data_IF_462243725018
#
_entry.id   IF_462243725018
#
_cell.length_a   1.000
_cell.length_b   1.000
_cell.length_c   1.000
_cell.angle_alpha   90.00
_cell.angle_beta   90.00
_cell.angle_gamma   90.00
#
_symmetry.space_group_name_H-M   'P 1'
#
loop_
_entity.id
_entity.type
_entity.pdbx_description
1 polymer ?
#
# COMPACT_ATOMS: atom_id res chain seq x y z
N UNK A 1 -17.95 -4.69 3.33
CA UNK A 1 -17.04 -4.06 2.22
C UNK A 1 -17.54 -4.49 1.28
N UNK A 2 -17.65 -4.37 0.03
CA UNK A 2 -18.24 -5.05 -1.41
C UNK A 2 -17.17 -5.10 -2.08
N UNK A 3 -16.92 -5.55 -3.39
CA UNK A 3 -16.36 -6.17 -4.40
C UNK A 3 -15.77 -4.97 -5.43
N UNK A 4 -16.66 -4.33 -5.43
CA UNK A 4 -17.20 -3.33 -6.26
C UNK A 4 -16.47 -1.70 -5.45
N UNK A 5 -16.10 -1.78 -3.73
CA UNK A 5 -15.82 -1.15 -2.99
C UNK A 5 -14.43 -1.46 -3.43
N UNK A 6 -13.91 -2.57 -3.31
CA UNK A 6 -12.61 -2.38 -3.64
C UNK A 6 -11.74 -2.36 -4.45
N UNK A 7 -12.50 -2.25 -5.84
CA UNK A 7 -12.65 -1.62 -7.44
C UNK A 7 -12.07 -0.50 -7.30
N UNK A 8 -13.21 0.55 -6.93
CA UNK A 8 -13.37 1.66 -6.92
C UNK A 8 -12.29 2.12 -5.83
N UNK A 9 -11.95 1.57 -4.85
CA UNK A 9 -11.18 2.26 -3.83
C UNK A 9 -9.25 1.85 -4.93
N UNK A 10 -9.29 0.95 -5.33
CA UNK A 10 -7.90 0.93 -6.19
C UNK A 10 -7.84 1.84 -7.76
N UNK A 11 -9.04 1.73 -8.52
CA UNK A 11 -9.29 3.15 -9.08
C UNK A 11 -8.77 4.48 -8.81
N UNK A 12 -9.50 4.76 -7.73
CA UNK A 12 -9.36 6.25 -6.84
C UNK A 12 -7.64 6.27 -6.37
N UNK A 13 -7.28 5.17 -5.63
CA UNK A 13 -6.00 5.20 -5.11
C UNK A 13 -5.16 5.26 -6.45
N UNK A 14 -5.15 4.70 -7.54
CA UNK A 14 -4.29 4.31 -8.58
C UNK A 14 -4.07 5.71 -9.18
N UNK A 15 -5.35 6.39 -9.77
CA UNK A 15 -5.19 7.74 -10.10
C UNK A 15 -4.90 8.95 -9.09
N UNK A 16 -5.50 8.53 -7.97
CA UNK A 16 -4.53 9.73 -7.09
C UNK A 16 -2.79 9.32 -6.41
N UNK A 17 -2.25 7.89 -6.74
CA UNK A 17 -0.66 7.54 -7.08
C UNK A 17 -0.30 8.36 -8.64
N UNK A 18 -0.96 8.56 -9.63
CA UNK A 18 -0.87 9.25 -10.92
C UNK A 18 -0.34 10.39 -10.95
N UNK A 19 -1.35 11.05 -10.66
CA UNK A 19 -1.70 12.53 -9.91
C UNK A 19 -0.42 13.14 -9.40
N UNK A 20 0.65 12.03 -8.35
CA UNK A 20 0.98 12.57 -7.42
C UNK A 20 2.35 12.15 -7.73
N UNK A 21 2.23 10.93 -8.78
CA UNK A 21 3.67 10.96 -9.38
C UNK A 21 4.58 12.50 -10.08
N UNK A 22 3.24 13.20 -10.62
CA UNK A 22 3.48 14.21 -11.67
C UNK A 22 3.30 15.97 -10.63
N UNK A 23 2.78 15.31 -9.94
CA UNK A 23 2.67 16.63 -8.07
C UNK A 23 3.84 17.14 -7.49
N UNK A 24 4.60 17.74 -7.81
CA UNK A 24 5.80 18.01 -6.57
C UNK A 24 5.78 18.07 -5.33
N UNK A 25 4.55 18.32 -4.91
CA UNK A 25 3.99 18.32 -3.65
C UNK A 25 3.74 16.75 -2.89
N UNK A 26 2.91 16.44 -3.82
CA UNK A 26 2.89 14.78 -3.71
C UNK A 26 3.32 13.74 -4.11
N UNK A 27 4.76 13.96 -4.61
CA UNK A 27 5.29 13.25 -5.30
C UNK A 27 5.87 11.93 -4.67
N UNK A 28 6.35 12.56 -2.79
CA UNK A 28 6.54 11.50 -2.26
C UNK A 28 5.51 10.08 -2.05
N UNK A 29 4.41 10.50 -2.05
CA UNK A 29 3.32 8.98 -1.77
C UNK A 29 3.38 8.34 -3.34
N UNK A 30 3.41 8.85 -4.12
CA UNK A 30 3.75 7.92 -5.21
C UNK A 30 5.20 6.81 -5.58
N UNK A 31 6.14 6.85 -4.81
CA UNK A 31 7.10 6.70 -4.26
C UNK A 31 6.63 5.90 -3.07
N UNK A 32 5.88 5.87 -2.74
CA UNK A 32 5.88 5.15 -0.95
C UNK A 32 4.89 4.19 -1.06
N UNK A 33 4.97 2.97 -0.31
CA UNK A 33 3.48 2.14 0.25
C UNK A 33 2.93 2.06 0.93
N UNK A 34 2.59 3.12 1.48
CA UNK A 34 1.65 4.17 2.23
C UNK A 34 0.19 3.86 1.80
N UNK A 35 0.26 4.71 0.39
CA UNK A 35 -0.65 4.63 -0.04
C UNK A 35 -1.74 3.40 -0.73
N UNK A 36 -1.28 2.44 -0.99
CA UNK A 36 -1.60 0.80 -1.10
C UNK A 36 -1.82 0.20 0.34
N UNK A 37 -0.90 0.65 1.36
CA UNK A 37 -1.23 -0.18 2.59
C UNK A 37 -2.19 0.13 3.41
N UNK A 38 -2.51 1.66 2.97
CA UNK A 38 -4.06 2.18 3.47
C UNK A 38 -5.72 1.59 2.79
N UNK A 39 -4.83 1.90 1.24
CA UNK A 39 -6.20 0.99 0.55
C UNK A 39 -6.39 -0.48 1.30
N UNK A 40 -5.68 -0.84 1.29
CA UNK A 40 -5.33 -2.58 1.63
C UNK A 40 -6.07 -3.08 2.75
N UNK A 41 -5.36 -1.86 4.24
CA UNK A 41 -6.30 -1.96 5.48
C UNK A 41 -7.80 -1.37 5.24
N UNK A 42 -8.17 -0.31 4.40
CA UNK A 42 -9.58 -0.15 4.01
C UNK A 42 -10.61 -1.19 3.77
N UNK A 43 -9.90 -2.13 2.15
CA UNK A 43 -10.76 -2.71 1.68
C UNK A 43 -10.86 -4.61 2.03
N UNK A 44 -9.90 -5.13 2.92
CA UNK A 44 -9.49 -6.21 3.09
C UNK A 44 -10.31 -6.70 4.26
N UNK A 45 -10.04 -5.73 4.91
CA UNK A 45 -10.22 -6.59 6.56
C UNK A 45 -12.03 -6.95 6.89
N UNK A 46 -11.98 -8.52 7.75
CA UNK A 46 -13.16 -9.02 8.02
C UNK A 46 -13.92 -9.83 6.76
N UNK A 47 -13.15 -9.79 5.28
CA UNK A 47 -13.57 -10.80 4.59
C UNK A 47 -13.28 -12.30 4.60
N UNK A 48 -14.00 -13.58 4.26
CA UNK A 48 -13.22 -15.10 4.65
C UNK A 48 -12.25 -14.62 3.80
N UNK A 49 -10.91 -15.39 3.83
CA UNK A 49 -9.75 -15.50 2.98
C UNK A 49 -10.02 -15.22 1.70
N UNK A 50 -10.82 -16.58 0.76
CA UNK A 50 -10.73 -16.02 -0.92
C UNK A 50 -11.27 -14.87 -0.82
N UNK A 51 -12.19 -14.35 0.14
CA UNK A 51 -12.99 -13.05 -0.61
C UNK A 51 -11.69 -11.90 -0.01
N UNK A 52 -11.07 -11.85 1.22
CA UNK A 52 -9.79 -11.31 1.65
C UNK A 52 -8.54 -11.27 -0.08
N UNK A 53 -8.34 -12.18 -0.32
CA UNK A 53 -7.27 -12.40 -1.54
C UNK A 53 -8.40 -11.72 -2.78
N UNK A 54 -9.39 -11.69 -3.15
CA UNK A 54 -9.93 -11.39 -3.79
C UNK A 54 -9.95 -9.48 -4.26
N UNK A 55 -10.47 -9.42 -3.14
CA UNK A 55 -10.35 -8.05 -2.82
C UNK A 55 -8.93 -7.15 -3.27
N UNK A 56 -7.76 -8.05 -2.78
CA UNK A 56 -7.05 -7.58 -2.13
C UNK A 56 -5.99 -7.10 -3.67
N UNK A 57 -6.43 -8.36 -4.39
CA UNK A 57 -5.39 -8.65 -6.05
C UNK A 57 -6.66 -7.86 -6.76
N UNK A 58 -7.97 -7.81 -6.87
CA UNK A 58 -8.77 -6.78 -7.36
C UNK A 58 -8.60 -5.16 -6.93
N UNK A 59 -8.56 -4.78 -6.13
CA UNK A 59 -7.91 -3.40 -5.33
C UNK A 59 -6.74 -3.36 -6.55
N UNK A 60 -5.47 -3.79 -6.42
CA UNK A 60 -4.29 -3.45 -6.50
C UNK A 60 -4.15 -3.75 -8.04
N UNK A 61 -4.86 -4.70 -9.00
CA UNK A 61 -4.85 -4.55 -10.41
C UNK A 61 -5.41 -3.15 -10.56
N UNK A 62 -6.25 -2.60 -10.04
CA UNK A 62 -7.51 -1.54 -10.51
C UNK A 62 -6.66 -0.33 -10.40
N UNK A 63 -5.84 -0.31 -8.91
CA UNK A 63 -4.74 0.52 -8.65
C UNK A 63 -3.62 0.78 -9.96
N UNK A 64 -3.26 -0.47 -10.35
CA UNK A 64 -2.06 -0.65 -11.42
C UNK A 64 -2.61 -0.36 -12.95
N UNK A 65 -3.83 -0.31 -12.99
CA UNK A 65 -4.16 0.04 -14.64
C UNK A 65 -4.42 1.24 -14.33
N UNK A 66 -5.38 2.06 -13.20
CA UNK A 66 -5.40 3.51 -13.25
C UNK A 66 -4.33 4.62 -12.85
N UNK A 67 -3.44 3.46 -12.53
CA UNK A 67 -2.27 4.80 -12.22
C UNK A 67 -1.06 4.77 -13.82
N UNK A 68 -1.13 3.90 -14.43
CA UNK A 68 -0.11 4.08 -15.85
C UNK A 68 -1.35 4.37 -16.54
N UNK A 69 -2.60 3.80 -16.28
CA UNK A 69 -3.28 5.07 -17.83
C UNK A 69 -3.38 6.70 -17.43
N UNK A 70 -3.48 6.31 -15.99
CA UNK A 70 -3.52 8.21 -15.14
C UNK A 70 -2.23 8.91 -15.54
N UNK A 71 -0.84 7.94 -15.70
CA UNK A 71 0.49 8.63 -16.28
C UNK A 71 0.45 9.29 -17.51
N UNK A 72 -0.24 8.37 -18.39
CA UNK A 72 -0.36 8.93 -20.29
C UNK A 72 -1.12 10.13 -20.47
N UNK A 73 -2.10 10.12 -19.05
CA UNK A 73 -3.40 11.31 -19.38
C UNK A 73 -2.76 12.57 -18.51
N UNK A 74 -1.53 12.30 -17.37
CA UNK A 74 -1.34 13.23 -17.13
C UNK A 74 0.08 13.70 -17.85
N UNK A 75 0.51 13.24 -18.43
CA UNK A 75 1.91 13.31 -19.32
C UNK A 75 1.03 14.03 -20.44
N UNK A 76 0.00 13.86 -21.28
CA UNK A 76 -0.07 14.55 -22.34
C UNK A 76 -0.75 15.73 -21.83
N UNK A 77 -0.63 16.02 -20.68
CA UNK A 77 -1.60 17.28 -20.36
C UNK A 77 -0.33 17.98 -19.72
N UNK A 78 0.61 17.31 -19.16
CA UNK A 78 1.93 18.33 -18.52
C UNK A 78 2.91 18.51 -19.98
N UNK A 79 3.01 17.87 -20.96
CA UNK A 79 3.86 17.91 -21.94
C UNK A 79 3.11 17.50 -23.49
N UNK A 80 2.53 18.19 -23.87
CA UNK A 80 1.42 18.57 -25.12
C UNK A 80 2.17 18.08 -26.61
N UNK A 81 2.10 17.39 -26.87
CA UNK A 81 2.66 17.19 -28.16
C UNK A 81 3.88 16.07 -27.89
N UNK A 82 4.20 15.67 -26.84
CA UNK A 82 5.25 14.95 -26.60
C UNK A 82 4.68 13.32 -26.82
N UNK A 83 5.45 12.13 -27.64
CA UNK A 83 5.24 10.59 -27.44
C UNK A 83 4.92 10.62 -25.98
N UNK A 84 4.13 9.79 -25.46
CA UNK A 84 3.91 8.76 -24.70
C UNK A 84 2.99 8.21 -24.81
N UNK A 85 3.35 6.68 -24.36
CA UNK A 85 2.08 5.47 -24.39
C UNK A 85 2.51 4.46 -23.50
N UNK A 86 1.19 3.94 -22.90
CA UNK A 86 1.62 3.35 -21.59
C UNK A 86 2.58 1.90 -22.45
N UNK A 87 3.68 1.40 -21.58
CA UNK A 87 4.00 0.30 -21.97
C UNK A 87 3.21 -1.13 -21.10
N UNK A 88 2.75 -1.67 -22.42
CA UNK A 88 2.01 -3.10 -22.08
C UNK A 88 2.63 -4.14 -21.29
N UNK A 89 3.93 -4.27 -21.97
CA UNK A 89 4.82 -4.84 -20.93
C UNK A 89 4.82 -4.95 -19.60
N UNK A 90 5.53 -3.63 -19.51
CA UNK A 90 5.57 -3.36 -17.96
C UNK A 90 4.03 -3.13 -17.70
N UNK A 91 3.37 -2.82 -17.55
CA UNK A 91 1.75 -2.89 -17.18
C UNK A 91 1.36 -4.57 -16.62
N UNK A 92 1.58 -5.56 -17.94
CA UNK A 92 1.56 -6.65 -17.67
C UNK A 92 2.27 -7.41 -16.34
N UNK A 93 3.48 -6.81 -16.19
CA UNK A 93 4.20 -7.07 -14.99
C UNK A 93 3.71 -7.13 -13.93
N UNK A 94 3.45 -5.43 -13.93
CA UNK A 94 3.06 -5.28 -12.48
C UNK A 94 1.51 -5.67 -12.27
N UNK A 95 0.59 -5.94 -13.35
CA UNK A 95 -0.16 -6.62 -12.88
C UNK A 95 -0.25 -8.23 -12.03
N UNK A 96 0.86 -9.15 -12.80
CA UNK A 96 1.05 -10.22 -12.43
C UNK A 96 1.58 -10.05 -10.71
N UNK A 97 2.38 -8.63 -10.01
CA UNK A 97 3.20 -8.46 -9.21
C UNK A 97 1.63 -8.09 -8.31
N UNK A 98 1.45 -7.51 -8.76
CA UNK A 98 -0.19 -6.69 -7.88
C UNK A 98 -1.33 -8.23 -7.51
N UNK A 99 -1.22 -9.11 -8.08
CA UNK A 99 -2.31 -10.52 -8.21
C UNK A 99 -0.96 -11.16 -6.58
N UNK A 100 0.11 -11.66 -7.16
CA UNK A 100 0.82 -12.21 -5.64
C UNK A 100 0.98 -11.08 -4.81
N UNK A 101 1.14 -10.23 -4.65
CA UNK A 101 1.07 -8.94 -3.72
C UNK A 101 -0.42 -8.90 -3.12
N UNK A 102 -1.67 -9.07 -3.41
CA UNK A 102 -2.81 -8.96 -3.52
C UNK A 102 -3.37 -10.45 -2.58
N UNK A 103 -2.83 -11.91 -3.20
CA UNK A 103 -2.57 -12.48 -2.38
C UNK A 103 -2.43 -12.86 -1.14
N UNK A 104 -0.91 -12.26 -0.99
CA UNK A 104 0.06 -12.53 0.31
C UNK A 104 -1.30 -11.21 1.45
N UNK A 105 -1.33 -10.20 1.10
CA UNK A 105 -2.17 -9.08 1.59
C UNK A 105 -3.46 -9.38 2.27
N UNK A 106 -4.12 -10.33 1.26
CA UNK A 106 -5.38 -10.93 1.04
C UNK A 106 -5.58 -11.61 2.43
N UNK A 107 -4.45 -12.31 2.46
CA UNK A 107 -3.85 -13.93 3.79
C UNK A 107 -3.56 -12.82 4.63
N UNK A 108 -2.72 -11.85 5.10
CA UNK A 108 -2.21 -11.20 5.71
C UNK A 108 -2.68 -9.79 6.50
N UNK A 109 -3.99 -9.69 5.64
CA UNK A 109 -4.71 -8.46 6.08
C UNK A 109 -6.64 -8.89 6.34
N UNK A 110 -6.81 -9.86 6.25
CA UNK A 110 -7.76 -10.23 6.12
C UNK A 110 -8.14 -10.33 7.48
N UNK A 111 -7.74 -10.76 8.70
CA UNK A 111 -7.63 -10.72 10.08
C UNK A 111 -7.74 -9.56 10.76
N UNK A 112 -7.72 -8.64 10.16
CA UNK A 112 -7.46 -7.10 10.97
C UNK A 112 -8.71 -6.98 11.51
N UNK A 113 -9.27 -6.45 12.46
CA UNK A 113 -10.50 -6.17 13.55
C UNK A 113 -10.94 -7.35 14.29
N UNK A 114 -10.01 -8.62 14.07
CA UNK A 114 -10.36 -9.80 14.48
C UNK A 114 -9.95 -9.51 16.42
N UNK A 115 -10.44 -9.83 17.32
CA UNK A 115 -9.80 -9.72 18.89
C UNK A 115 -8.61 -11.03 18.96
N UNK A 116 -8.71 -11.69 17.63
CA UNK A 116 -7.81 -13.30 18.30
C UNK A 116 -5.75 -12.50 18.10
N UNK A 117 -5.20 -13.55 18.22
CA UNK A 117 -3.23 -13.55 18.12
C UNK A 117 -3.50 -12.58 16.51
N UNK A 118 -4.62 -13.69 15.63
CA UNK A 118 -4.05 -12.91 14.25
C UNK A 118 -4.55 -11.81 13.97
N UNK A 119 -5.54 -11.30 14.07
CA UNK A 119 -5.95 -9.82 14.09
C UNK A 119 -4.98 -8.60 14.81
N UNK A 120 -4.32 -9.50 15.75
CA UNK A 120 -3.37 -8.51 16.18
C UNK A 120 -2.28 -8.55 15.86
N UNK A 121 -1.62 -9.25 15.02
CA UNK A 121 -0.45 -9.78 14.32
C UNK A 121 -0.78 -8.96 13.20
N UNK A 122 -1.40 -9.34 12.62
CA UNK A 122 -2.23 -8.36 11.11
C UNK A 122 -2.30 -6.82 11.42
N UNK A 123 -2.69 -6.52 12.35
CA UNK A 123 -3.08 -4.99 12.79
C UNK A 123 -1.23 -4.55 13.23
N UNK A 124 -0.84 -5.31 13.30
CA UNK A 124 0.87 -4.88 14.27
C UNK A 124 1.80 -4.69 13.38
N UNK A 125 1.55 -5.91 12.24
CA UNK A 125 2.20 -5.77 10.56
C UNK A 125 2.07 -4.68 9.82
N UNK A 126 0.54 -4.29 9.38
CA UNK A 126 0.21 -3.01 8.32
C UNK A 126 0.75 -1.70 8.97
N UNK A 127 0.85 -1.58 10.47
CA UNK A 127 1.44 -0.70 11.22
C UNK A 127 2.94 -0.29 11.17
N UNK A 128 3.79 -1.81 11.55
CA UNK A 128 5.00 -2.05 11.24
C UNK A 128 5.64 -1.83 10.08
N UNK A 129 4.50 -1.94 8.90
CA UNK A 129 4.96 -1.58 7.51
C UNK A 129 5.16 0.13 7.43
N UNK A 130 3.89 0.69 7.61
CA UNK A 130 3.74 2.05 7.43
C UNK A 130 5.02 2.64 8.14
N UNK A 131 5.39 2.03 9.56
CA UNK A 131 6.60 2.67 10.36
C UNK A 131 8.04 2.49 9.51
N UNK A 132 8.23 1.36 9.30
CA UNK A 132 9.20 0.51 8.71
C UNK A 132 9.48 1.19 6.93
N UNK A 133 8.74 2.07 6.55
CA UNK A 133 8.71 2.64 5.49
C UNK A 133 9.15 4.38 5.48
N UNK A 134 8.42 4.77 6.99
CA UNK A 134 9.05 6.01 7.53
C UNK A 134 10.50 5.82 7.82
N UNK A 135 11.29 4.89 8.28
CA UNK A 135 12.27 4.41 9.17
C UNK A 135 13.23 4.68 7.05
N UNK A 136 12.79 3.89 6.55
CA UNK A 136 13.37 3.44 5.50
C UNK A 136 13.69 4.88 4.60
N UNK A 137 13.01 5.74 4.62
CA UNK A 137 12.47 6.96 4.13
C UNK A 137 13.09 8.07 4.59
N UNK A 138 13.86 8.07 6.14
CA UNK A 138 14.37 9.14 6.71
C UNK A 138 15.03 10.00 6.22
N UNK A 139 16.06 9.56 5.55
CA UNK A 139 17.08 10.07 5.31
C UNK A 139 16.94 10.61 3.36
N UNK A 140 15.69 10.47 3.26
CA UNK A 140 14.62 11.08 1.92
C UNK A 140 14.51 12.37 2.45
N UNK A 141 15.00 13.67 1.48
CA UNK A 141 13.73 14.57 1.87
C UNK A 141 12.40 14.43 1.79
N UNK A 142 11.44 13.24 2.03
CA UNK A 142 10.04 12.81 2.23
C UNK A 142 9.39 13.96 2.76
N UNK A 143 9.24 15.30 2.61
CA UNK A 143 8.70 16.57 3.26
C UNK A 143 6.78 15.97 3.94
N UNK A 144 6.36 17.30 4.90
CA UNK A 144 5.56 17.04 5.40
C UNK A 144 4.38 16.29 4.62
N UNK A 145 3.74 16.71 4.10
CA UNK A 145 3.21 15.35 3.43
C UNK A 145 3.46 14.16 3.63
N UNK A 146 4.20 13.41 3.19
CA UNK A 146 4.59 11.85 3.47
C UNK A 146 3.95 11.51 4.87
N UNK A 147 4.43 12.26 5.76
CA UNK A 147 4.31 12.27 6.86
C UNK A 147 3.26 12.23 7.21
N UNK A 148 2.30 13.43 7.23
CA UNK A 148 0.83 13.36 7.38
C UNK A 148 -0.01 11.92 6.82
N UNK A 149 0.46 11.73 5.66
CA UNK A 149 -0.20 10.55 4.92
C UNK A 149 0.07 9.65 5.28
N UNK A 150 1.34 8.96 6.25
CA UNK A 150 1.41 7.68 6.74
C UNK A 150 0.93 7.74 8.10
N UNK A 151 0.72 9.12 8.59
CA UNK A 151 0.15 8.66 10.38
C UNK A 151 -1.89 8.91 10.23
N UNK A 152 -2.15 9.55 8.90
CA UNK A 152 -3.49 9.78 8.57
C UNK A 152 -3.53 7.56 8.16
N UNK A 153 -2.89 7.10 7.46
CA UNK A 153 -2.85 5.37 7.27
C UNK A 153 -2.76 4.90 8.76
N UNK A 154 -1.69 5.21 9.26
CA UNK A 154 -1.41 4.67 10.77
C UNK A 154 -2.69 4.66 11.49
N UNK A 155 -3.51 6.01 11.78
CA UNK A 155 -4.82 6.09 12.61
C UNK A 155 -5.57 5.15 11.70
N UNK A 156 -5.90 4.64 10.46
CA UNK A 156 -6.78 3.95 9.67
C UNK A 156 -6.73 2.90 10.23
N UNK A 157 -5.26 2.16 9.92
CA UNK A 157 -5.00 0.48 10.34
C UNK A 157 -5.18 0.64 12.17
N UNK A 158 -5.21 1.50 12.89
CA UNK A 158 -5.04 1.08 14.54
C UNK A 158 -6.61 1.26 14.21
N UNK A 159 -7.73 2.12 13.90
CA UNK A 159 -9.10 2.44 14.42
C UNK A 159 -9.49 1.22 13.48
N UNK A 160 -9.40 0.44 12.29
CA UNK A 160 -10.06 -0.86 11.83
C UNK A 160 -9.35 -1.69 12.72
N UNK A 161 -8.33 -2.60 13.30
CA UNK A 161 -7.77 -3.50 13.74
C UNK A 161 -8.21 -3.55 15.79
N UNK A 162 -8.44 -2.07 16.03
CA UNK A 162 -8.04 -2.34 17.40
C UNK A 162 -9.98 -2.31 18.00
N UNK A 163 -9.91 -3.35 18.69
CA UNK A 163 -11.39 -3.33 19.42
C UNK A 163 -11.41 -3.27 20.66
N UNK A 164 -10.19 -3.49 21.71
CA UNK A 164 -10.14 -3.02 23.03
C UNK A 164 -9.08 -2.95 23.37
N UNK A 165 -9.01 -2.32 24.62
CA UNK A 165 -7.54 -1.55 25.45
C UNK A 165 -6.40 -2.89 24.95
N UNK A 166 -7.09 -4.02 25.75
CA UNK A 166 -6.32 -4.99 25.79
C UNK A 166 -5.85 -5.59 24.30
N UNK A 167 -6.26 -5.32 23.52
CA UNK A 167 -5.47 -5.82 22.26
C UNK A 167 -4.82 -4.57 21.60
N UNK A 168 -4.78 -3.61 22.39
CA UNK A 168 -4.07 -2.49 21.87
C UNK A 168 -2.69 -2.32 22.12
N UNK A 169 -2.98 -2.90 23.45
CA UNK A 169 -1.55 -3.13 24.33
C UNK A 169 -0.57 -4.58 23.21
N UNK A 170 -1.69 -4.94 23.06
CA UNK A 170 -0.81 -6.21 22.32
C UNK A 170 -0.33 -5.57 20.90
N UNK A 171 -1.39 -5.24 20.40
CA UNK A 171 -0.78 -4.54 19.09
C UNK A 171 0.44 -3.64 19.01
N UNK A 172 0.68 -2.87 20.63
CA UNK A 172 1.93 -2.27 20.48
C UNK A 172 3.11 -3.01 21.14
N UNK A 173 2.47 -4.43 21.74
CA UNK A 173 3.50 -5.36 22.08
C UNK A 173 4.10 -5.75 20.72
N UNK A 174 3.41 -6.36 19.80
CA UNK A 174 3.81 -6.58 18.50
C UNK A 174 3.99 -5.87 17.60
N UNK A 175 4.52 -4.71 17.92
CA UNK A 175 4.95 -3.23 16.78
C UNK A 175 6.30 -3.21 16.99
N UNK A 176 6.93 -3.26 17.60
CA UNK A 176 8.44 -3.28 17.12
C UNK A 176 9.07 -4.73 16.08
N UNK A 177 8.24 -5.97 16.70
CA UNK A 177 9.48 -6.99 15.21
C UNK A 177 8.31 -6.81 14.21
N UNK A 178 7.18 -6.02 14.44
CA UNK A 178 6.32 -6.36 13.02
C UNK A 178 7.02 -4.55 12.31
N UNK A 179 7.37 -3.83 12.90
CA UNK A 179 8.02 -3.19 11.90
C UNK A 179 9.34 -3.09 11.52
N UNK A 180 10.10 -4.48 12.44
CA UNK A 180 11.69 -4.59 11.67
C UNK A 180 11.33 -5.36 10.45
N UNK A 181 10.01 -6.29 11.03
CA UNK A 181 9.89 -6.95 9.79
C UNK A 181 9.46 -6.20 8.20
N UNK A 182 8.66 -5.33 8.46
CA UNK A 182 8.39 -3.98 7.91
C UNK A 182 9.20 -3.58 7.36
N UNK A 183 10.18 -2.97 7.46
CA UNK A 183 11.25 -1.98 7.30
C UNK A 183 11.66 -3.18 6.40
N UNK A 184 12.60 -4.55 6.50
CA UNK A 184 13.38 -5.93 5.65
C UNK A 184 11.89 -5.86 4.44
N UNK A 185 10.82 -5.93 4.44
CA UNK A 185 10.26 -6.46 3.32
C UNK A 185 10.21 -4.91 2.49
N UNK A 186 10.02 -3.76 3.07
CA UNK A 186 9.68 -2.37 2.11
C UNK A 186 10.97 -1.87 1.66
N UNK A 187 12.45 -2.61 2.20
CA UNK A 187 13.52 -2.36 1.81
C UNK A 187 14.17 -3.66 0.66
N UNK A 188 13.33 -4.35 0.92
CA UNK A 188 13.55 -5.53 -0.07
C UNK A 188 13.98 -4.93 -1.12
N UNK A 189 13.42 -4.82 -2.64
CA UNK A 189 13.58 -3.88 -3.51
C UNK A 189 15.38 -3.27 -3.77
N UNK A 190 15.41 -2.32 -2.57
CA UNK A 190 16.28 -1.58 -2.58
C UNK A 190 17.75 -2.65 -2.47
N UNK A 191 17.61 -3.40 -1.58
CA UNK A 191 18.36 -4.88 -1.59
C UNK A 191 18.70 -5.34 -2.65
N UNK A 192 17.71 -5.89 -3.43
CA UNK A 192 17.77 -6.67 -4.50
C UNK A 192 18.53 -5.76 -5.76
N UNK A 193 18.16 -4.86 -5.47
CA UNK A 193 18.75 -3.84 -6.89
C UNK A 193 19.84 -3.81 -6.74
N UNK A 194 20.85 -3.52 -5.30
CA UNK A 194 22.03 -3.27 -4.71
C UNK A 194 22.78 -4.88 -5.44
N UNK A 195 22.06 -5.83 -4.55
CA UNK A 195 23.13 -7.35 -4.85
C UNK A 195 22.74 -7.75 -6.39
N UNK A 196 22.12 -7.01 -7.16
CA UNK A 196 21.55 -7.88 -8.70
C UNK A 196 22.57 -6.91 -9.55
N UNK A 197 22.93 -5.55 -9.62
CA UNK A 197 23.35 -3.87 -10.15
C UNK A 197 24.46 -3.65 -9.48
N UNK A 198 24.97 -3.82 -8.72
CA UNK A 198 25.85 -3.71 -7.70
C UNK A 198 27.05 -3.62 -8.09
#
# INVERSE_FOLDING_TARGET
MSDAAALLGGLATGALGAYAYYSPALRPLAHAFTLWIALLAAVVPGARDGRAILRAAVALAAAVVAFYYGKDVMYGIRYPGMPYSVNLEQLALWLVLAALAGTAAGLVFGPIGREDVRGTVSTALAAGLLIGEVVRRSDRADGVVFTVATLLALALVLARGIRSRRQAVRVAAWLVPMALAGFLLVSGPDVLEQLLLG
#
